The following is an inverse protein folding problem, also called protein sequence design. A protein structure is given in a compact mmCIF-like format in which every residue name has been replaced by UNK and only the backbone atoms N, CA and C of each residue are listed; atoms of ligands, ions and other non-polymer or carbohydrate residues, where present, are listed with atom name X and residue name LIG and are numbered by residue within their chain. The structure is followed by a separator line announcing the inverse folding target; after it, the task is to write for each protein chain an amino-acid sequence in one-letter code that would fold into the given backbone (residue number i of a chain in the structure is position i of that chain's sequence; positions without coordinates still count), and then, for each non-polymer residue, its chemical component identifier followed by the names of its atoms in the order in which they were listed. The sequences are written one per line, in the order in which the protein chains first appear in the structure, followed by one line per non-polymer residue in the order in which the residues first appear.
data_IF_114193651287
#
_entry.id   IF_114193651287
#
_cell.length_a   1.000
_cell.length_b   1.000
_cell.length_c   1.000
_cell.angle_alpha   90.00
_cell.angle_beta   90.00
_cell.angle_gamma   90.00
#
_symmetry.space_group_name_H-M   'P 1'
#
loop_
_entity.id
_entity.type
_entity.pdbx_description
1 polymer ?
#
# COMPACT_ATOMS: atom_id res chain seq x y z
N UNK A 1 -3.65 -6.27 12.50
CA UNK A 1 -3.74 -5.17 12.26
C UNK A 1 -5.11 -4.15 11.88
N UNK A 2 -5.67 -3.37 12.45
CA UNK A 2 -7.20 -2.86 11.99
C UNK A 2 -6.51 -1.68 10.80
N UNK A 3 -7.12 -1.79 10.01
CA UNK A 3 -6.67 -0.84 8.33
C UNK A 3 -7.38 0.57 8.48
N UNK A 4 -6.36 1.92 8.33
CA UNK A 4 -6.61 3.01 8.57
C UNK A 4 -7.47 3.50 7.31
N UNK A 5 -7.82 4.97 7.06
CA UNK A 5 -8.76 5.12 5.75
C UNK A 5 -6.98 5.66 5.42
N UNK A 6 -6.42 5.83 5.85
CA UNK A 6 -4.66 6.46 5.36
C UNK A 6 -3.97 5.21 4.58
N UNK A 7 -4.37 3.83 5.68
CA UNK A 7 -3.92 2.94 4.87
C UNK A 7 -4.38 2.26 3.35
N UNK A 8 -5.77 2.83 3.80
CA UNK A 8 -6.17 1.87 2.23
C UNK A 8 -5.80 2.77 1.22
N UNK A 9 -6.09 4.40 1.25
CA UNK A 9 -5.23 5.04 0.34
C UNK A 9 -3.93 4.57 -0.18
N UNK A 10 -2.97 4.30 0.53
CA UNK A 10 -2.02 3.57 -0.03
C UNK A 10 -1.67 2.47 -0.55
N UNK A 11 -2.73 1.36 -0.16
CA UNK A 11 -3.02 0.15 -1.02
C UNK A 11 -3.76 0.79 -2.53
N UNK A 12 -4.89 1.86 -2.51
CA UNK A 12 -5.19 2.19 -3.91
C UNK A 12 -4.29 2.78 -4.62
N UNK A 13 -3.56 3.76 -3.83
CA UNK A 13 -2.15 4.47 -4.64
C UNK A 13 -1.33 3.45 -5.56
N UNK A 14 -1.20 1.93 -4.86
CA UNK A 14 -0.44 0.70 -5.81
C UNK A 14 -1.48 0.31 -6.48
N UNK A 15 -2.35 -0.03 -6.38
CA UNK A 15 -3.37 -0.77 -7.12
C UNK A 15 -3.87 0.46 -8.61
N UNK A 16 -3.91 1.32 -8.08
CA UNK A 16 -4.12 2.07 -9.50
C UNK A 16 -2.92 3.08 -10.31
N UNK A 17 -2.05 2.34 -9.81
CA UNK A 17 -0.60 2.09 -10.47
C UNK A 17 -0.03 3.66 -10.05
N UNK A 18 -0.37 4.52 -9.08
CA UNK A 18 0.49 5.72 -8.90
C UNK A 18 1.49 5.21 -8.51
N UNK A 19 2.01 4.18 -7.57
CA UNK A 19 2.98 3.21 -7.24
C UNK A 19 3.00 2.00 -8.30
N UNK A 20 4.22 2.41 -8.93
CA UNK A 20 4.54 1.31 -10.03
C UNK A 20 5.31 0.19 -9.63
N UNK A 21 5.32 -1.33 -9.72
CA UNK A 21 6.18 -1.68 -9.06
C UNK A 21 8.11 -1.96 -10.09
N UNK A 22 8.71 -2.16 -9.14
CA UNK A 22 10.16 -1.70 -9.43
C UNK A 22 10.43 -0.62 -8.49
N UNK A 23 9.27 -0.06 -8.18
CA UNK A 23 9.53 1.41 -7.46
C UNK A 23 10.25 0.96 -5.61
N UNK A 24 11.38 1.68 -5.49
CA UNK A 24 12.53 1.72 -4.38
C UNK A 24 11.72 1.72 -3.02
N UNK A 25 11.66 0.97 -2.16
CA UNK A 25 11.12 1.07 -0.90
C UNK A 25 11.31 2.53 0.03
N UNK A 26 12.30 2.69 -0.49
CA UNK A 26 12.69 4.72 0.38
C UNK A 26 12.14 5.67 -0.68
N UNK A 27 11.46 5.33 -2.04
CA UNK A 27 10.71 6.17 -2.81
C UNK A 27 9.44 6.11 -2.29
N UNK A 28 8.79 4.95 -2.16
CA UNK A 28 7.51 4.68 -1.63
C UNK A 28 7.28 5.34 -0.21
N UNK A 29 8.13 5.00 0.45
CA UNK A 29 7.57 5.97 1.91
C UNK A 29 7.89 7.36 1.74
N UNK A 30 8.87 7.74 0.88
CA UNK A 30 9.01 9.41 0.58
C UNK A 30 7.31 9.95 -0.11
N UNK A 31 6.90 9.05 -0.68
CA UNK A 31 5.90 9.51 -1.27
C UNK A 31 4.48 9.04 -0.10
N UNK A 32 4.57 8.08 0.11
CA UNK A 32 3.81 8.18 1.44
C UNK A 32 3.65 8.92 2.21
N UNK A 33 4.72 9.67 2.88
CA UNK A 33 4.98 11.04 3.63
C UNK A 33 4.40 11.77 3.29
N UNK A 34 4.76 12.36 2.09
CA UNK A 34 4.60 13.83 1.43
C UNK A 34 3.32 13.92 0.55
N UNK A 35 2.85 13.17 0.28
CA UNK A 35 1.35 12.84 -0.56
C UNK A 35 -0.16 12.09 -0.11
N UNK A 36 0.53 11.37 0.75
CA UNK A 36 -1.06 10.64 1.68
C UNK A 36 -1.11 10.64 2.99
N UNK A 37 0.66 11.19 3.92
CA UNK A 37 0.45 11.45 5.51
C UNK A 37 0.58 10.16 6.15
N UNK A 38 1.27 9.32 5.33
CA UNK A 38 1.17 7.71 6.23
C UNK A 38 2.33 6.55 6.05
N UNK A 39 2.03 5.60 6.96
CA UNK A 39 3.51 5.09 7.06
C UNK A 39 2.90 3.26 6.18
N UNK A 40 4.04 3.16 4.90
CA UNK A 40 3.64 1.86 4.38
C UNK A 40 4.04 0.65 5.14
N UNK A 41 5.45 1.33 6.16
CA UNK A 41 6.09 0.15 6.84
C UNK A 41 4.98 -1.35 7.38
N UNK A 42 3.93 -0.57 8.31
CA UNK A 42 2.76 -1.78 8.82
C UNK A 42 2.30 -2.45 8.01
N UNK A 43 2.04 -1.98 6.35
CA UNK A 43 1.35 -2.97 5.76
C UNK A 43 2.50 -3.69 5.05
N UNK A 44 3.80 -3.59 4.83
CA UNK A 44 4.81 -4.29 4.37
C UNK A 44 4.91 -5.45 5.23
N UNK A 45 4.73 -5.40 6.74
CA UNK A 45 5.72 -6.00 7.71
C UNK A 45 4.00 -6.80 8.15
N UNK A 46 2.46 -6.40 7.45
CA UNK A 46 1.95 -7.49 7.74
C UNK A 46 1.16 -8.18 6.16
N UNK A 47 2.06 -7.82 5.53
CA UNK A 47 2.09 -8.72 4.29
C UNK A 47 0.99 -8.31 3.51
N UNK A 48 0.38 -6.87 3.30
CA UNK A 48 -0.44 -6.83 2.49
C UNK A 48 0.28 -6.33 0.72
N UNK A 49 1.33 -5.43 1.23
CA UNK A 49 2.61 -5.30 -0.03
C UNK A 49 3.69 -5.96 0.21
N UNK A 50 3.93 -6.56 -1.20
CA UNK A 50 4.54 -7.40 -1.70
C UNK A 50 6.12 -6.34 -1.81
N UNK A 51 6.71 -6.48 -0.78
CA UNK A 51 8.06 -5.61 -1.32
C UNK A 51 9.69 -6.37 -0.35
N UNK A 52 10.44 -6.35 -1.46
CA UNK A 52 11.80 -6.80 -1.00
C UNK A 52 12.57 -5.95 -1.44
N UNK A 53 13.44 -6.16 -2.53
CA UNK A 53 14.22 -4.83 -2.94
C UNK A 53 13.62 -3.79 -3.59
N UNK A 54 12.34 -3.93 -3.62
CA UNK A 54 11.32 -3.23 -4.54
C UNK A 54 9.93 -3.54 -3.92
N UNK A 55 9.60 -2.58 -4.53
CA UNK A 55 7.30 -2.51 -4.09
C UNK A 55 7.45 -3.22 -5.14
N UNK A 56 6.69 -4.36 -5.42
CA UNK A 56 6.23 -5.34 -6.33
C UNK A 56 4.72 -5.37 -6.50
N UNK A 57 3.66 -4.98 -5.67
CA UNK A 57 2.60 -4.60 -5.87
C UNK A 57 1.92 -5.19 -4.77
N UNK A 58 0.81 -5.12 -4.33
CA UNK A 58 -0.16 -5.93 -3.53
C UNK A 58 -0.53 -7.21 -3.43
N UNK A 59 -0.25 -7.78 -2.67
CA UNK A 59 0.03 -8.91 -2.32
C UNK A 59 -1.88 -9.62 -2.48
N UNK A 60 -2.17 -10.72 -2.40
CA UNK A 60 -3.41 -11.51 -2.38
C UNK A 60 -4.30 -10.47 -1.16
N UNK A 61 -3.54 -11.09 -0.22
CA UNK A 61 -4.37 -10.31 1.37
C UNK A 61 -4.90 -9.02 1.22
N UNK A 62 -3.07 -7.88 0.75
CA UNK A 62 -4.00 -6.35 0.38
C UNK A 62 -4.71 -6.45 -0.76
N UNK A 63 -5.25 -7.01 -1.93
CA UNK A 63 -6.31 -6.96 -2.86
C UNK A 63 -7.42 -7.05 -2.05
N UNK A 64 -7.38 -8.54 -1.22
CA UNK A 64 -8.83 -8.76 -1.30
C UNK A 64 -9.06 -7.47 0.22
N UNK A 65 -8.22 -7.15 1.09
CA UNK A 65 -8.67 -5.84 2.13
C UNK A 65 -9.35 -4.61 1.20
N UNK A 66 -8.62 -4.02 0.49
CA UNK A 66 -9.06 -2.84 -0.53
C UNK A 66 -10.54 -3.23 -0.90
N UNK A 67 -10.26 -4.29 -1.98
CA UNK A 67 -11.53 -4.78 -2.50
C UNK A 67 -12.75 -4.68 -1.49
N UNK A 68 -12.83 -4.92 -0.14
CA UNK A 68 -13.74 -5.54 0.93
C UNK A 68 -14.61 -4.03 0.87
N UNK A 69 -13.07 -3.05 1.75
CA UNK A 69 -13.26 -1.34 1.74
C UNK A 69 -13.68 -0.86 0.49
N UNK A 70 -13.84 -1.11 -0.54
CA UNK A 70 -14.27 -0.73 -1.76
C UNK A 70 -15.90 -1.20 -1.86
N UNK A 71 -16.11 -1.90 -1.15
CA UNK A 71 -17.82 -2.84 -1.86
C UNK A 71 -18.20 -2.08 -0.23
N UNK A 72 -17.80 -1.35 0.87
CA UNK A 72 -18.17 -1.05 1.95
C UNK A 72 -19.06 0.30 2.21
N UNK A 73 -17.93 1.44 0.96
CA UNK A 73 -18.11 2.99 0.72
C UNK A 73 -18.77 2.77 -0.59
#
# INVERSE_FOLDING_TARGET
MELTETDYTILDAIESGKVEPGTSPRHFVDYCDNSIGGDPQPLIDNGYIDADHYINGLTEKGKQALAEHKRQN
#
